data_IF_002427890810
#
_entry.id   IF_002427890810
#
_cell.length_a   1.000
_cell.length_b   1.000
_cell.length_c   1.000
_cell.angle_alpha   90.00
_cell.angle_beta   90.00
_cell.angle_gamma   90.00
#
_symmetry.space_group_name_H-M   'P 1'
#
loop_
_entity.id
_entity.type
_entity.pdbx_description
1 polymer ?
#
# COMPACT_ATOMS: atom_id res chain seq x y z
N UNK A 1 -20.31 67.17 -16.91
CA UNK A 1 -20.32 65.72 -17.45
C UNK A 1 -19.36 65.82 -18.14
N UNK A 2 -18.12 66.70 -18.32
CA UNK A 2 -17.05 66.52 -18.80
C UNK A 2 -15.42 65.83 -18.05
N UNK A 3 -15.77 66.29 -16.53
CA UNK A 3 -14.81 65.54 -15.99
C UNK A 3 -15.20 64.37 -15.42
N UNK A 4 -16.12 63.41 -15.61
CA UNK A 4 -16.07 62.39 -15.52
C UNK A 4 -15.61 61.26 -16.41
N UNK A 5 -15.30 61.80 -17.64
CA UNK A 5 -14.67 61.07 -18.62
C UNK A 5 -13.47 61.05 -18.97
N UNK A 6 -12.21 62.26 -18.54
CA UNK A 6 -11.15 62.59 -18.56
C UNK A 6 -10.33 61.60 -17.31
N UNK A 7 -11.60 61.55 -16.28
CA UNK A 7 -10.80 60.53 -15.08
C UNK A 7 -10.98 59.18 -15.52
N UNK A 8 -11.80 59.35 -15.98
CA UNK A 8 -12.04 57.20 -17.01
C UNK A 8 -10.89 56.80 -17.65
N UNK A 9 -11.12 57.65 -18.55
CA UNK A 9 -9.84 57.99 -19.66
C UNK A 9 -8.41 57.48 -19.14
N UNK A 10 -8.34 58.55 -17.59
CA UNK A 10 -6.89 58.42 -17.36
C UNK A 10 -6.59 57.01 -16.49
N UNK A 11 -7.52 56.31 -15.76
CA UNK A 11 -7.75 55.35 -15.07
C UNK A 11 -7.37 54.27 -16.73
N UNK A 12 -7.96 54.14 -17.16
CA UNK A 12 -7.92 53.31 -18.46
C UNK A 12 -6.20 53.28 -18.91
N UNK A 13 -6.46 54.09 -19.34
CA UNK A 13 -4.70 54.38 -19.85
C UNK A 13 -3.37 53.87 -18.92
N UNK A 14 -4.34 54.02 -17.30
CA UNK A 14 -3.11 53.81 -16.42
C UNK A 14 -3.02 52.21 -16.30
N UNK A 15 -4.51 51.56 -16.42
CA UNK A 15 -4.44 49.89 -16.46
C UNK A 15 -4.04 49.28 -17.64
N UNK A 16 -3.86 50.20 -19.01
CA UNK A 16 -3.36 49.73 -20.25
C UNK A 16 -1.77 49.00 -19.74
N UNK A 17 -0.89 49.77 -19.12
CA UNK A 17 0.67 48.97 -18.67
C UNK A 17 0.05 48.16 -17.54
N UNK A 18 -0.19 48.07 -17.04
CA UNK A 18 -0.10 47.40 -15.90
C UNK A 18 -0.79 45.73 -16.61
N UNK A 19 -1.93 46.20 -17.11
CA UNK A 19 -2.43 44.42 -18.54
C UNK A 19 -1.15 43.90 -19.21
N UNK A 20 -0.53 44.98 -19.76
CA UNK A 20 0.33 44.99 -20.64
C UNK A 20 1.83 44.07 -19.75
N UNK A 21 2.49 44.60 -18.62
CA UNK A 21 3.03 44.06 -17.85
C UNK A 21 2.84 42.78 -17.45
N UNK A 22 1.24 42.62 -16.73
CA UNK A 22 0.70 41.39 -16.46
C UNK A 22 0.82 40.09 -17.46
N UNK A 23 0.46 40.77 -19.03
CA UNK A 23 0.60 39.57 -20.04
C UNK A 23 2.04 39.85 -20.40
N UNK A 24 3.04 40.49 -19.88
CA UNK A 24 4.72 40.20 -20.45
C UNK A 24 5.05 39.47 -19.50
N UNK A 25 4.88 39.49 -18.18
CA UNK A 25 5.37 38.40 -16.91
C UNK A 25 4.36 37.15 -17.14
N UNK A 26 3.25 36.99 -17.95
CA UNK A 26 2.68 36.01 -18.52
C UNK A 26 3.65 34.99 -19.23
N UNK A 27 4.28 35.94 -20.38
CA UNK A 27 4.94 35.56 -21.46
C UNK A 27 6.49 34.94 -20.93
N UNK A 28 6.65 35.05 -19.65
CA UNK A 28 8.19 34.21 -19.17
C UNK A 28 7.57 32.52 -19.17
N UNK A 29 6.21 32.03 -19.60
CA UNK A 29 6.29 30.46 -19.32
C UNK A 29 7.13 30.33 -20.92
N UNK A 30 7.76 29.28 -20.38
CA UNK A 30 8.66 28.84 -21.55
C UNK A 30 7.79 27.51 -21.86
N UNK A 31 8.17 27.42 -23.51
CA UNK A 31 7.38 26.87 -24.24
C UNK A 31 7.58 25.49 -24.12
N UNK A 32 6.56 24.28 -23.26
CA UNK A 32 6.93 23.11 -23.57
C UNK A 32 6.04 22.01 -24.47
N UNK A 33 6.33 20.99 -24.94
CA UNK A 33 5.81 20.28 -26.13
C UNK A 33 5.30 19.11 -25.22
N UNK A 34 3.67 18.88 -25.27
CA UNK A 34 3.17 17.62 -24.63
C UNK A 34 3.36 16.23 -25.03
N UNK A 35 3.79 15.09 -24.01
CA UNK A 35 3.95 14.12 -24.61
C UNK A 35 2.42 13.67 -25.33
N UNK A 36 2.50 13.34 -26.81
CA UNK A 36 1.33 12.72 -27.64
C UNK A 36 1.37 10.83 -26.66
N UNK A 37 0.71 11.32 -26.16
CA UNK A 37 0.62 9.19 -25.78
C UNK A 37 -0.13 8.61 -26.43
N UNK A 38 -0.89 8.70 -27.23
CA UNK A 38 -1.28 7.67 -28.68
C UNK A 38 -0.33 6.99 -28.92
N UNK A 39 1.06 8.40 -29.82
CA UNK A 39 1.60 7.58 -30.62
C UNK A 39 2.81 6.97 -29.46
N UNK A 40 3.08 7.89 -28.18
CA UNK A 40 4.26 7.27 -27.33
C UNK A 40 3.74 5.72 -26.58
N UNK A 41 2.39 5.92 -26.80
CA UNK A 41 1.67 4.40 -26.10
C UNK A 41 1.57 3.58 -26.91
N UNK A 42 1.05 3.76 -28.20
CA UNK A 42 0.81 3.13 -29.21
C UNK A 42 2.59 2.21 -29.91
N UNK A 43 3.69 2.87 -29.46
CA UNK A 43 4.87 2.61 -30.26
C UNK A 43 5.19 1.15 -29.03
N UNK A 44 5.25 1.89 -27.84
CA UNK A 44 5.64 0.74 -26.89
C UNK A 44 4.94 -0.38 -26.90
N UNK A 45 3.63 -0.18 -27.40
CA UNK A 45 2.87 -1.71 -27.52
C UNK A 45 3.52 -2.58 -28.67
N UNK A 46 3.96 -1.61 -30.34
CA UNK A 46 3.92 -2.33 -30.73
C UNK A 46 5.47 -2.82 -30.79
N UNK A 47 6.45 -2.04 -29.98
CA UNK A 47 7.54 -2.96 -29.43
C UNK A 47 8.06 -3.72 -28.35
N UNK A 48 6.82 -4.46 -27.98
CA UNK A 48 6.35 -5.09 -26.95
C UNK A 48 7.30 -4.41 -25.32
N UNK A 49 7.32 -3.04 -25.63
CA UNK A 49 8.08 -2.97 -23.83
C UNK A 49 7.17 -2.29 -23.13
N UNK A 50 5.69 -2.13 -23.28
CA UNK A 50 4.27 -1.63 -22.60
C UNK A 50 4.62 -1.96 -21.33
N UNK A 51 4.60 -3.61 -20.90
CA UNK A 51 4.39 -3.96 -19.67
C UNK A 51 5.94 -4.08 -18.90
N UNK A 52 7.15 -3.70 -19.31
CA UNK A 52 8.23 -3.61 -18.42
C UNK A 52 8.31 -2.27 -18.11
N UNK A 53 7.74 -1.22 -19.35
CA UNK A 53 7.62 0.12 -18.06
C UNK A 53 6.56 0.74 -17.51
N UNK A 54 5.09 0.06 -17.79
CA UNK A 54 4.34 0.35 -16.94
C UNK A 54 3.83 -0.98 -15.66
N UNK A 55 4.44 -1.82 -15.50
CA UNK A 55 4.14 -2.81 -14.75
C UNK A 55 3.02 -3.37 -15.05
N UNK A 56 1.96 -2.82 -15.90
CA UNK A 56 0.79 -3.73 -16.13
C UNK A 56 0.62 -3.95 -18.03
N UNK A 57 -0.28 -4.45 -18.48
CA UNK A 57 -0.41 -4.59 -19.48
C UNK A 57 -0.83 -2.91 -20.31
N UNK A 58 -1.37 -2.74 -21.79
CA UNK A 58 -1.56 -1.55 -22.40
C UNK A 58 -3.32 -1.58 -21.88
N UNK A 59 -3.99 -2.35 -21.91
CA UNK A 59 -5.96 -2.37 -21.69
C UNK A 59 -5.92 -2.53 -20.22
N UNK A 60 -4.76 -2.98 -19.12
CA UNK A 60 -5.40 -2.88 -17.95
C UNK A 60 -4.48 -1.09 -17.94
N UNK A 61 -4.00 -0.61 -18.26
CA UNK A 61 -3.30 0.52 -17.75
C UNK A 61 -4.77 1.25 -18.09
N UNK A 62 -5.20 1.55 -19.57
CA UNK A 62 -6.16 2.55 -19.97
C UNK A 62 -7.75 2.00 -19.19
N UNK A 63 -7.64 0.97 -18.70
CA UNK A 63 -8.56 0.65 -18.05
C UNK A 63 -8.73 1.37 -16.48
N UNK A 64 -7.30 1.69 -16.07
CA UNK A 64 -6.99 2.07 -14.76
C UNK A 64 -7.38 4.11 -15.37
N UNK A 65 -6.96 4.26 -15.84
CA UNK A 65 -7.00 5.73 -16.73
C UNK A 65 -8.34 6.59 -16.84
N UNK A 66 -9.32 5.04 -17.59
CA UNK A 66 -10.97 5.75 -17.76
C UNK A 66 -11.36 5.80 -16.08
N UNK A 67 -10.92 4.73 -15.25
CA UNK A 67 -11.51 4.91 -14.02
C UNK A 67 -11.42 6.60 -13.01
N UNK A 68 -10.02 6.93 -13.27
CA UNK A 68 -9.18 8.02 -12.57
C UNK A 68 -9.89 9.20 -13.34
N UNK A 69 -10.09 8.82 -14.51
CA UNK A 69 -10.21 10.45 -15.04
C UNK A 69 -11.24 11.72 -14.80
N UNK A 70 -12.04 10.88 -14.11
CA UNK A 70 -12.71 12.04 -13.83
C UNK A 70 -12.29 12.72 -12.39
N UNK A 71 -11.39 12.17 -11.82
CA UNK A 71 -10.92 12.82 -10.67
C UNK A 71 -9.53 14.04 -11.16
N UNK A 72 -9.03 13.44 -11.98
CA UNK A 72 -8.05 14.23 -12.61
C UNK A 72 -8.10 15.26 -13.65
N UNK A 73 -9.13 15.59 -14.35
CA UNK A 73 -9.48 16.84 -15.22
C UNK A 73 -9.24 18.08 -14.66
N UNK A 74 -8.40 18.79 -15.71
CA UNK A 74 -8.29 20.28 -15.89
C UNK A 74 -9.30 21.23 -15.97
N UNK A 75 -9.62 22.29 -15.51
CA UNK A 75 -10.21 23.54 -16.43
C UNK A 75 -9.13 23.78 -17.14
N UNK A 76 -9.35 23.44 -18.84
CA UNK A 76 -8.40 23.71 -19.85
C UNK A 76 -8.20 25.02 -19.91
N UNK A 77 -9.62 26.48 -19.81
CA UNK A 77 -9.72 27.64 -20.07
C UNK A 77 -8.70 28.41 -18.92
N UNK A 78 -8.93 27.72 -17.50
CA UNK A 78 -7.60 28.25 -16.39
C UNK A 78 -6.57 27.91 -16.83
N UNK A 79 -6.03 26.48 -17.38
CA UNK A 79 -4.33 26.47 -17.49
C UNK A 79 -4.10 26.88 -18.64
N UNK A 80 -5.23 27.56 -19.94
CA UNK A 80 -4.79 27.57 -20.90
C UNK A 80 -4.10 29.03 -20.78
N UNK A 81 -5.59 30.25 -19.67
CA UNK A 81 -4.82 31.02 -19.24
C UNK A 81 -3.87 31.45 -18.50
N UNK A 82 -3.27 30.41 -17.96
CA UNK A 82 -2.35 30.99 -16.96
C UNK A 82 -1.03 30.67 -17.50
N UNK A 83 -0.83 29.08 -18.66
CA UNK A 83 0.09 28.66 -19.04
C UNK A 83 0.99 29.00 -20.53
N UNK A 84 -0.27 29.34 -21.25
CA UNK A 84 -0.15 28.92 -22.38
C UNK A 84 -0.13 27.81 -23.60
N UNK A 85 0.07 26.69 -22.56
CA UNK A 85 0.32 25.49 -22.93
C UNK A 85 -0.83 24.51 -22.44
N UNK A 86 -1.09 23.85 -23.41
CA UNK A 86 -1.63 23.05 -23.30
C UNK A 86 -1.63 22.09 -22.31
N UNK A 87 -3.32 21.75 -21.65
CA UNK A 87 -3.30 21.08 -19.68
C UNK A 87 -2.58 19.88 -20.14
N UNK A 88 -2.49 19.60 -19.08
CA UNK A 88 -1.73 18.20 -18.92
C UNK A 88 -2.48 17.22 -18.69
N UNK A 89 -2.96 15.79 -19.56
CA UNK A 89 -4.28 15.18 -19.86
C UNK A 89 -4.27 14.00 -18.47
N UNK A 90 -5.19 13.74 -17.83
CA UNK A 90 -5.40 12.66 -17.17
C UNK A 90 -4.47 11.43 -17.29
N UNK A 91 -4.14 10.81 -18.80
CA UNK A 91 -3.38 9.84 -18.87
C UNK A 91 -1.57 10.03 -19.30
N UNK A 92 -1.61 11.61 -19.50
CA UNK A 92 0.08 12.03 -19.26
C UNK A 92 0.34 12.05 -17.81
N UNK A 93 -0.40 12.17 -16.65
CA UNK A 93 -0.02 12.48 -15.54
C UNK A 93 -0.54 10.91 -14.87
N UNK A 94 -1.06 9.23 -15.07
CA UNK A 94 -0.88 8.76 -15.10
C UNK A 94 0.28 7.77 -15.25
N UNK A 95 0.92 8.27 -16.70
CA UNK A 95 1.71 8.00 -17.54
C UNK A 95 3.13 8.22 -16.31
N UNK A 96 3.23 9.84 -15.43
CA UNK A 96 4.40 10.32 -15.06
C UNK A 96 4.28 9.67 -13.72
N UNK A 97 3.18 9.63 -13.07
CA UNK A 97 3.31 8.75 -11.94
C UNK A 97 3.60 7.07 -12.25
N UNK A 98 3.41 6.39 -12.74
CA UNK A 98 3.19 5.01 -13.25
C UNK A 98 4.91 4.68 -13.24
N UNK A 99 5.23 5.57 -14.14
CA UNK A 99 6.97 5.93 -14.47
C UNK A 99 7.56 6.14 -13.38
N UNK A 100 7.41 7.02 -12.40
CA UNK A 100 8.25 7.14 -11.59
C UNK A 100 7.58 5.91 -10.40
N UNK A 101 6.85 5.88 -9.66
CA UNK A 101 6.74 4.65 -9.19
C UNK A 101 7.17 3.37 -9.64
N UNK A 102 7.23 2.89 -10.66
CA UNK A 102 8.46 1.90 -11.43
C UNK A 102 10.26 2.46 -11.29
N UNK A 103 10.20 3.43 -10.62
CA UNK A 103 11.73 3.76 -10.44
C UNK A 103 12.72 4.60 -11.75
N UNK A 104 11.77 5.46 -12.74
CA UNK A 104 12.20 6.20 -13.13
C UNK A 104 12.61 7.70 -12.38
N UNK A 105 13.48 8.09 -12.90
CA UNK A 105 14.06 9.72 -12.71
C UNK A 105 12.91 10.96 -13.20
N UNK A 106 12.75 11.61 -12.39
CA UNK A 106 11.88 12.17 -12.30
C UNK A 106 12.09 13.72 -13.70
N UNK A 107 13.50 13.37 -13.37
CA UNK A 107 14.01 14.65 -14.15
C UNK A 107 13.57 13.80 -15.46
N UNK A 108 13.93 12.99 -16.23
CA UNK A 108 14.05 12.45 -16.97
C UNK A 108 12.36 12.18 -17.53
N UNK A 109 11.49 11.75 -16.92
CA UNK A 109 10.35 11.78 -17.36
C UNK A 109 9.40 12.90 -17.47
N UNK A 110 9.78 14.00 -16.32
CA UNK A 110 9.32 15.73 -16.51
C UNK A 110 9.70 15.73 -17.82
N UNK A 111 11.07 15.56 -18.49
CA UNK A 111 11.34 16.46 -20.02
C UNK A 111 10.51 15.70 -20.77
N UNK A 112 10.85 14.49 -21.05
CA UNK A 112 9.94 13.28 -22.15
C UNK A 112 8.40 14.08 -22.19
N UNK A 113 7.63 14.21 -20.78
CA UNK A 113 6.39 14.82 -20.73
C UNK A 113 6.10 16.30 -21.18
N UNK A 114 6.79 17.12 -21.23
CA UNK A 114 7.51 18.84 -21.27
C UNK A 114 6.74 19.43 -20.22
N UNK A 115 6.88 18.79 -19.25
CA UNK A 115 6.15 19.42 -18.00
C UNK A 115 7.34 20.18 -16.69
N UNK A 116 7.38 21.32 -16.23
CA UNK A 116 7.96 21.45 -14.90
C UNK A 116 8.46 20.81 -13.83
N UNK A 117 9.46 20.98 -13.35
CA UNK A 117 9.40 20.09 -11.85
C UNK A 117 8.16 20.28 -10.82
N UNK A 118 7.55 20.94 -11.04
CA UNK A 118 6.09 21.59 -9.92
C UNK A 118 5.08 20.82 -10.55
N UNK A 119 4.72 21.02 -11.61
CA UNK A 119 3.59 20.09 -12.05
C UNK A 119 3.91 18.86 -12.25
N UNK A 120 5.09 18.06 -12.79
CA UNK A 120 5.38 16.57 -12.77
C UNK A 120 5.36 16.55 -11.00
N UNK A 121 5.58 17.03 -9.90
CA UNK A 121 4.63 16.98 -8.69
C UNK A 121 3.66 17.03 -8.11
N UNK A 122 3.07 18.49 -8.71
CA UNK A 122 1.36 17.94 -8.40
C UNK A 122 0.80 16.83 -9.07
N UNK A 123 1.34 16.43 -10.26
CA UNK A 123 0.80 15.42 -10.81
C UNK A 123 0.47 13.99 -10.94
N UNK A 124 1.86 13.77 -10.18
CA UNK A 124 1.89 12.22 -9.42
C UNK A 124 0.87 12.50 -8.04
N UNK A 125 1.15 13.73 -7.28
CA UNK A 125 0.17 13.80 -5.80
C UNK A 125 -1.27 13.77 -6.63
N UNK A 126 -1.60 14.01 -7.36
CA UNK A 126 -3.38 13.98 -7.83
C UNK A 126 -3.61 12.79 -8.37
N UNK A 127 -2.87 11.96 -8.94
CA UNK A 127 -2.84 10.73 -9.50
C UNK A 127 -3.29 9.94 -8.49
N UNK A 128 -1.49 9.80 -7.19
CA UNK A 128 -1.81 9.18 -6.32
C UNK A 128 -3.36 9.29 -4.96
N UNK A 129 -3.46 10.55 -4.97
CA UNK A 129 -5.08 10.99 -3.80
C UNK A 129 -5.68 10.16 -4.86
N UNK A 130 -5.95 10.44 -6.11
CA UNK A 130 -7.44 9.47 -7.00
C UNK A 130 -6.95 8.71 -6.42
N UNK A 131 -5.64 7.67 -6.98
CA UNK A 131 -5.80 6.50 -6.65
C UNK A 131 -6.59 5.93 -5.56
N UNK A 132 -6.15 6.71 -4.13
CA UNK A 132 -6.42 6.75 -2.32
C UNK A 132 -7.87 6.81 -2.67
N UNK A 133 -8.72 7.43 -2.97
CA UNK A 133 -9.82 8.21 -2.83
C UNK A 133 -10.36 7.30 -3.92
N UNK A 134 -10.30 6.90 -4.69
CA UNK A 134 -11.00 5.72 -5.57
C UNK A 134 -11.91 4.67 -5.02
N UNK A 135 -13.36 5.09 -4.76
CA UNK A 135 -13.97 3.41 -3.97
C UNK A 135 -14.24 2.17 -4.70
N UNK A 136 -13.91 2.07 -6.08
CA UNK A 136 -13.63 0.83 -6.23
C UNK A 136 -12.19 0.13 -5.86
N UNK A 137 -11.39 0.83 -5.40
CA UNK A 137 -9.75 0.55 -5.61
C UNK A 137 -9.67 0.08 -4.10
N UNK A 138 -10.50 0.55 -3.30
CA UNK A 138 -10.21 0.50 -1.76
C UNK A 138 -9.81 -1.17 -1.52
N UNK A 139 -8.79 -0.91 -0.68
CA UNK A 139 -9.12 -2.07 -0.28
C UNK A 139 -9.88 -2.87 0.72
N UNK A 140 -9.77 -4.34 0.76
CA UNK A 140 -10.88 -4.78 1.67
C UNK A 140 -10.50 -5.71 2.63
N UNK A 141 -10.74 -5.37 3.86
CA UNK A 141 -10.39 -6.16 4.82
C UNK A 141 -11.47 -7.48 5.33
N UNK A 142 -11.44 -8.48 5.53
CA UNK A 142 -12.60 -9.84 5.31
C UNK A 142 -13.10 -9.20 7.11
N UNK A 143 -14.32 -8.27 6.91
CA UNK A 143 -14.42 -7.54 9.00
C UNK A 143 -15.85 -8.59 9.01
N UNK A 144 -16.23 -9.53 7.83
CA UNK A 144 -17.64 -9.85 8.06
C UNK A 144 -17.14 -11.43 8.69
N UNK A 145 -17.87 -11.91 9.38
CA UNK A 145 -17.84 -13.85 9.69
C UNK A 145 -17.67 -14.22 8.66
N UNK A 146 -18.81 -14.33 6.98
CA UNK A 146 -19.31 -14.68 6.06
C UNK A 146 -17.76 -14.37 5.03
N UNK A 147 -17.20 -13.49 5.51
CA UNK A 147 -16.03 -13.00 4.48
C UNK A 147 -14.47 -13.44 5.34
N UNK A 148 -14.20 -13.39 6.71
CA UNK A 148 -13.79 -14.17 7.06
C UNK A 148 -13.68 -15.81 7.37
N UNK A 149 -14.78 -16.10 7.19
CA UNK A 149 -14.69 -17.60 6.40
C UNK A 149 -14.33 -17.76 5.18
N UNK A 150 -14.60 -17.29 4.36
CA UNK A 150 -14.36 -17.49 2.70
C UNK A 150 -12.64 -17.63 3.08
N UNK A 151 -12.17 -16.30 3.45
CA UNK A 151 -10.56 -16.40 3.65
C UNK A 151 -10.32 -17.64 4.11
N UNK A 152 -10.37 -17.78 5.38
CA UNK A 152 -10.18 -19.07 5.86
C UNK A 152 -10.24 -20.27 5.04
N UNK A 153 -10.95 -20.31 5.08
CA UNK A 153 -11.21 -21.99 3.43
C UNK A 153 -10.12 -21.33 2.32
N UNK A 154 -10.07 -20.59 1.85
CA UNK A 154 -8.96 -20.57 0.98
C UNK A 154 -7.49 -20.26 1.20
N UNK A 155 -7.20 -19.90 2.88
CA UNK A 155 -6.05 -20.16 3.51
C UNK A 155 -5.56 -21.70 3.70
N UNK A 156 -6.79 -22.39 4.16
CA UNK A 156 -6.32 -23.93 4.29
C UNK A 156 -5.89 -24.39 3.33
N UNK A 157 -6.21 -24.16 2.06
CA UNK A 157 -5.38 -24.66 0.80
C UNK A 157 -4.16 -24.96 0.66
N UNK A 158 -3.56 -23.81 1.56
CA UNK A 158 -2.36 -23.10 1.03
C UNK A 158 -1.46 -24.11 2.00
N UNK A 159 -2.29 -24.44 3.03
CA UNK A 159 -1.27 -25.67 4.46
C UNK A 159 -1.43 -26.95 3.78
N UNK A 160 -0.40 -27.69 3.58
CA UNK A 160 -0.30 -28.98 3.23
C UNK A 160 -1.05 -29.59 4.55
N UNK A 161 -1.61 -30.73 3.91
CA UNK A 161 -2.74 -31.70 5.11
C UNK A 161 -3.57 -31.05 5.31
N UNK A 162 -3.95 -29.71 4.88
CA UNK A 162 -4.90 -28.63 5.37
C UNK A 162 -4.71 -28.49 6.93
N UNK A 163 -3.95 -28.75 7.47
CA UNK A 163 -3.70 -28.37 9.33
C UNK A 163 -4.03 -27.01 9.96
N UNK A 164 -3.79 -26.25 9.07
CA UNK A 164 -3.92 -25.13 9.54
C UNK A 164 -5.97 -24.53 8.95
N UNK A 165 -6.19 -24.65 9.43
CA UNK A 165 -7.65 -24.09 9.68
C UNK A 165 -7.67 -22.66 10.24
N UNK A 166 -8.66 -22.12 9.69
CA UNK A 166 -9.52 -20.81 10.56
C UNK A 166 -8.09 -19.29 9.99
N UNK A 167 -7.11 -19.44 9.43
CA UNK A 167 -5.95 -18.49 9.08
C UNK A 167 -6.98 -17.42 8.21
N UNK A 168 -6.97 -16.10 8.55
CA UNK A 168 -8.07 -15.41 8.00
C UNK A 168 -7.11 -14.41 6.80
N UNK A 169 -6.25 -13.87 7.31
CA UNK A 169 -5.33 -12.78 7.00
C UNK A 169 -3.88 -13.34 7.19
N UNK A 170 -2.63 -13.22 6.44
CA UNK A 170 -0.92 -12.93 6.86
C UNK A 170 -1.19 -11.68 7.37
N UNK A 171 -0.19 -11.27 8.50
CA UNK A 171 0.86 -10.48 8.44
C UNK A 171 1.77 -10.03 9.07
N UNK A 172 2.68 -9.02 8.55
CA UNK A 172 3.74 -8.96 8.83
C UNK A 172 4.56 -7.26 8.66
N UNK A 173 5.54 -6.77 8.99
CA UNK A 173 6.09 -5.52 9.30
C UNK A 173 6.87 -4.91 7.80
N UNK A 174 7.08 -4.08 7.18
CA UNK A 174 8.20 -3.76 6.11
C UNK A 174 8.80 -2.47 6.56
N UNK A 175 10.13 -2.28 6.67
CA UNK A 175 10.51 -1.06 6.73
C UNK A 175 10.33 -0.38 5.29
N UNK A 176 9.79 0.52 5.40
CA UNK A 176 9.76 1.34 3.85
C UNK A 176 10.79 2.59 3.89
N UNK A 177 12.32 2.74 3.18
CA UNK A 177 12.96 3.65 3.21
C UNK A 177 12.61 5.11 3.19
N UNK A 178 12.88 5.76 4.02
CA UNK A 178 12.80 7.06 3.35
C UNK A 178 14.40 8.23 3.72
N UNK A 179 14.12 9.20 3.19
CA UNK A 179 14.81 10.53 3.37
C UNK A 179 15.21 10.58 4.94
N UNK A 180 16.31 11.21 5.20
CA UNK A 180 15.85 11.81 6.68
C UNK A 180 15.30 12.78 6.91
N UNK A 181 14.16 12.73 7.99
CA UNK A 181 13.15 13.73 7.64
C UNK A 181 13.04 15.25 8.45
N UNK A 182 12.63 16.38 8.26
CA UNK A 182 13.20 17.51 8.29
C UNK A 182 12.31 17.80 10.20
N UNK A 183 12.90 18.76 10.69
CA UNK A 183 12.45 18.43 12.23
C UNK A 183 11.10 19.68 12.04
N UNK A 184 10.41 20.00 11.13
CA UNK A 184 9.19 20.50 10.82
C UNK A 184 8.78 19.59 10.13
N UNK A 185 8.64 18.25 10.19
CA UNK A 185 7.93 17.43 9.20
C UNK A 185 7.82 16.52 10.40
N UNK A 186 8.76 16.13 11.40
CA UNK A 186 8.17 15.57 12.85
C UNK A 186 8.89 15.96 14.11
N UNK A 187 8.30 15.60 14.93
CA UNK A 187 8.75 16.20 16.89
C UNK A 187 10.30 15.20 16.58
N UNK A 188 10.11 13.70 16.58
CA UNK A 188 11.31 13.47 16.92
C UNK A 188 12.08 12.23 15.48
N UNK A 189 12.77 12.77 14.96
CA UNK A 189 13.62 12.03 13.95
C UNK A 189 14.07 11.45 13.81
N UNK A 190 15.22 10.98 14.97
CA UNK A 190 16.00 9.91 15.63
C UNK A 190 15.03 8.38 15.47
N UNK A 191 13.36 8.70 16.14
CA UNK A 191 12.51 7.40 16.31
C UNK A 191 12.60 6.85 14.70
N UNK A 192 12.40 7.41 13.62
CA UNK A 192 12.54 7.14 12.16
C UNK A 192 13.86 6.36 11.96
N UNK A 193 14.50 5.96 12.56
CA UNK A 193 15.85 5.41 12.60
C UNK A 193 15.78 3.78 13.00
N UNK A 194 16.12 2.79 12.16
CA UNK A 194 15.59 1.45 12.95
C UNK A 194 17.24 1.08 13.23
N UNK A 195 17.33 0.63 14.10
CA UNK A 195 18.70 -0.12 14.69
C UNK A 195 19.05 -1.57 13.64
N UNK A 196 17.39 -1.98 13.18
CA UNK A 196 18.02 -3.44 12.66
C UNK A 196 18.45 -3.55 11.37
N UNK A 197 17.37 -2.31 10.99
CA UNK A 197 17.85 -2.08 9.31
C UNK A 197 18.83 -1.00 9.00
N UNK A 198 19.38 -0.37 9.62
CA UNK A 198 20.60 0.54 9.56
C UNK A 198 19.94 1.96 8.94
N UNK A 199 18.99 2.02 8.92
CA UNK A 199 18.53 3.33 8.01
C UNK A 199 17.29 3.97 8.97
N UNK A 200 16.73 5.21 7.81
CA UNK A 200 15.91 6.34 8.37
C UNK A 200 14.54 5.29 7.38
N UNK A 201 13.79 5.48 8.20
CA UNK A 201 12.57 4.47 7.49
C UNK A 201 10.91 4.99 8.41
N UNK A 202 9.80 4.48 7.24
CA UNK A 202 8.79 4.10 8.27
C UNK A 202 8.44 2.66 8.49
N UNK A 203 7.86 1.93 9.72
CA UNK A 203 7.29 0.69 9.72
C UNK A 203 6.03 0.64 9.10
N UNK A 204 5.93 0.09 7.95
CA UNK A 204 4.56 -0.15 7.25
C UNK A 204 4.06 -1.47 7.85
N UNK A 205 2.90 -1.71 8.27
CA UNK A 205 2.24 -2.90 8.54
C UNK A 205 1.22 -3.29 7.72
N UNK A 206 1.27 -4.27 7.22
CA UNK A 206 0.47 -4.71 6.32
C UNK A 206 -0.59 -6.51 6.39
N UNK A 207 -1.65 -6.46 6.05
CA UNK A 207 -2.00 -7.96 5.74
C UNK A 207 -2.59 -8.23 4.59
N UNK A 208 -2.51 -9.17 4.08
CA UNK A 208 -2.76 -10.06 2.72
C UNK A 208 -3.76 -11.42 2.88
N UNK A 209 -3.80 -11.49 1.59
CA UNK A 209 -5.15 -12.79 1.82
C UNK A 209 -4.00 -14.10 1.00
N UNK A 210 -4.99 -15.07 0.58
CA UNK A 210 -4.35 -16.15 0.03
C UNK A 210 -3.93 -15.82 -1.41
N UNK A 211 -4.02 -14.40 -2.26
CA UNK A 211 -3.95 -14.68 -3.39
C UNK A 211 -3.14 -13.51 -3.47
N UNK A 212 -2.25 -13.48 -2.10
CA UNK A 212 -0.89 -12.27 -2.38
C UNK A 212 -1.81 -10.57 -2.35
N UNK A 213 -2.93 -10.53 -1.83
CA UNK A 213 -3.37 -9.17 -2.55
C UNK A 213 -3.46 -8.34 -0.75
N UNK A 214 -3.11 -7.24 -0.93
CA UNK A 214 -3.66 -6.85 0.27
C UNK A 214 -4.76 -6.38 0.41
N UNK A 215 -4.83 -6.48 2.02
CA UNK A 215 -6.38 -6.59 2.77
C UNK A 215 -6.37 -5.13 3.73
N UNK A 216 -5.49 -4.67 4.22
CA UNK A 216 -4.80 -3.53 5.38
C UNK A 216 -3.97 -3.10 5.24
N UNK A 217 -3.56 -1.75 5.55
CA UNK A 217 -2.02 -1.10 5.06
C UNK A 217 -2.22 -0.01 6.50
N UNK A 218 -0.97 0.13 7.13
CA UNK A 218 -0.96 1.12 8.09
C UNK A 218 0.61 1.87 7.77
N UNK A 219 0.84 2.79 7.59
CA UNK A 219 2.33 3.47 7.76
C UNK A 219 2.24 4.47 8.95
N UNK A 220 1.93 4.78 9.63
CA UNK A 220 1.84 5.27 10.56
C UNK A 220 2.96 5.20 12.24
N UNK A 221 4.16 4.06 11.40
CA UNK A 221 4.93 3.84 13.23
C UNK A 221 6.53 4.45 12.23
N UNK A 222 6.93 5.16 13.39
CA UNK A 222 8.52 5.31 13.07
C UNK A 222 9.12 4.43 12.52
N UNK A 223 9.98 4.01 12.05
CA UNK A 223 11.33 2.90 11.67
C UNK A 223 11.39 2.35 12.66
N UNK A 224 11.94 3.33 13.78
CA UNK A 224 12.41 2.53 14.82
C UNK A 224 11.48 1.87 15.87
N UNK A 225 10.38 1.48 15.57
CA UNK A 225 9.15 1.15 16.20
C UNK A 225 9.68 -0.58 15.87
N UNK A 226 9.05 -1.69 16.70
CA UNK A 226 8.78 -2.79 16.59
C UNK A 226 7.60 -3.05 16.04
N UNK A 227 7.75 -4.37 15.52
CA UNK A 227 6.19 -4.59 14.80
C UNK A 227 4.98 -5.27 15.72
N UNK A 228 5.45 -5.59 16.88
CA UNK A 228 4.47 -5.90 17.80
C UNK A 228 3.77 -4.63 18.39
N UNK A 229 4.56 -3.43 18.76
CA UNK A 229 4.29 -2.12 19.43
C UNK A 229 3.32 -1.67 17.94
N UNK A 230 4.40 -1.39 16.32
CA UNK A 230 3.17 -0.74 15.43
C UNK A 230 1.75 -1.96 15.35
N UNK A 231 1.80 -3.11 15.47
CA UNK A 231 0.39 -3.53 15.24
C UNK A 231 -0.49 -3.19 16.13
N UNK A 232 -0.10 -3.15 18.03
CA UNK A 232 -0.87 -2.47 18.68
C UNK A 232 -1.42 -1.05 18.75
N UNK A 233 -0.73 -0.35 17.96
CA UNK A 233 -0.89 1.11 17.68
C UNK A 233 -2.10 1.11 16.82
N UNK A 234 -2.03 0.15 15.20
CA UNK A 234 -3.19 -0.28 14.91
C UNK A 234 -4.34 -0.42 15.55
N UNK A 235 -5.38 0.32 14.57
CA UNK A 235 -6.65 0.03 14.97
C UNK A 235 -7.08 -1.56 14.67
N UNK A 236 -6.46 -2.07 13.78
CA UNK A 236 -6.82 -3.48 13.31
C UNK A 236 -6.42 -4.53 14.02
N UNK A 237 -5.13 -4.41 15.76
CA UNK A 237 -5.57 -4.78 16.31
C UNK A 237 -6.64 -5.62 17.03
N UNK A 238 -7.29 -4.26 17.76
CA UNK A 238 -8.57 -4.06 18.13
C UNK A 238 -10.14 -5.29 17.47
N UNK A 239 -9.65 -5.42 15.99
CA UNK A 239 -10.46 -5.69 14.89
C UNK A 239 -10.37 -6.91 15.00
N UNK A 240 -9.12 -7.49 15.03
CA UNK A 240 -8.58 -9.14 15.23
C UNK A 240 -8.69 -9.41 16.68
N UNK A 241 -8.71 -9.07 17.94
CA UNK A 241 -8.94 -9.42 19.18
C UNK A 241 -10.84 -9.74 18.99
N UNK A 242 -11.59 -9.60 18.04
CA UNK A 242 -12.67 -9.73 18.55
C UNK A 242 -12.86 -11.10 17.30
N UNK A 243 -11.91 -11.40 16.64
CA UNK A 243 -12.37 -12.78 15.71
C UNK A 243 -12.91 -13.68 16.44
N UNK A 244 -14.22 -14.75 15.58
CA UNK A 244 -14.81 -15.53 16.11
C UNK A 244 -13.71 -16.47 17.11
N UNK A 245 -13.64 -17.58 17.58
CA UNK A 245 -13.26 -18.78 18.55
C UNK A 245 -13.03 -19.87 17.12
N UNK A 246 -11.39 -19.81 17.38
CA UNK A 246 -11.05 -20.76 15.91
C UNK A 246 -10.56 -20.06 14.73
N UNK A 247 -11.21 -18.64 14.52
CA UNK A 247 -10.81 -17.60 13.65
C UNK A 247 -9.29 -16.89 13.61
N UNK A 248 -8.53 -16.88 13.00
CA UNK A 248 -6.98 -16.23 13.55
C UNK A 248 -6.21 -15.36 12.52
N UNK A 249 -5.40 -14.69 12.32
CA UNK A 249 -4.50 -14.09 11.64
C UNK A 249 -2.80 -14.89 11.79
N UNK A 250 -2.16 -15.02 11.00
CA UNK A 250 -0.95 -15.28 11.27
C UNK A 250 0.39 -14.37 10.64
N UNK A 251 1.42 -14.62 11.88
CA UNK A 251 2.78 -13.42 11.76
C UNK A 251 3.62 -14.10 11.99
N UNK A 252 5.09 -12.93 11.78
CA UNK A 252 6.35 -13.67 12.05
C UNK A 252 6.30 -13.36 13.51
N UNK A 253 7.70 -13.80 14.24
CA UNK A 253 8.03 -14.19 15.55
C UNK A 253 8.19 -12.59 16.39
N UNK A 254 8.45 -11.39 15.96
CA UNK A 254 8.28 -10.20 16.51
C UNK A 254 6.75 -9.53 17.06
N UNK A 255 5.73 -10.22 16.58
CA UNK A 255 4.80 -10.01 17.36
C UNK A 255 4.27 -10.66 18.53
N UNK A 256 3.28 -10.64 19.08
CA UNK A 256 2.91 -10.97 20.65
C UNK A 256 1.73 -12.08 20.23
N UNK A 257 1.98 -13.43 20.36
CA UNK A 257 0.95 -14.60 19.99
C UNK A 257 -0.15 -14.57 20.69
N UNK A 258 -1.32 -14.55 20.54
CA UNK A 258 -2.74 -14.63 21.01
C UNK A 258 -3.33 -15.52 20.21
N UNK A 259 -4.73 -16.33 20.87
CA UNK A 259 -6.01 -17.20 20.26
C UNK A 259 -5.66 -16.30 18.87
N UNK A 260 -6.14 -14.63 18.58
CA UNK A 260 -6.63 -14.64 17.27
C UNK A 260 -5.36 -14.28 16.67
N UNK A 261 -4.01 -14.16 16.71
CA UNK A 261 -2.97 -13.68 15.95
C UNK A 261 -1.63 -14.80 16.54
N UNK A 262 -1.40 -15.89 15.61
CA UNK A 262 -0.66 -17.08 15.60
C UNK A 262 0.78 -16.83 15.37
N UNK A 263 1.88 -16.82 16.16
CA UNK A 263 3.10 -16.46 15.82
C UNK A 263 4.21 -18.51 16.29
N UNK A 264 5.39 -18.81 15.21
CA UNK A 264 5.89 -19.06 15.50
C UNK A 264 6.18 -19.50 16.86
N UNK A 265 6.74 -21.07 17.28
CA UNK A 265 7.40 -21.25 18.62
C UNK A 265 8.63 -21.30 18.31
N UNK A 266 9.31 -20.04 19.12
CA UNK A 266 10.56 -19.56 19.39
C UNK A 266 11.63 -20.89 19.64
N UNK A 267 12.90 -20.46 19.27
CA UNK A 267 13.63 -21.78 19.40
C UNK A 267 13.30 -22.73 20.99
N UNK A 268 13.61 -21.88 22.03
CA UNK A 268 13.28 -22.32 23.37
C UNK A 268 12.16 -23.03 23.62
N UNK A 269 11.19 -22.87 22.95
CA UNK A 269 9.84 -23.20 23.19
C UNK A 269 9.54 -24.78 22.50
N UNK A 270 10.58 -24.95 20.80
CA UNK A 270 10.51 -26.24 19.94
C UNK A 270 10.68 -27.48 21.18
N UNK A 271 9.99 -27.98 22.13
CA UNK A 271 10.15 -29.17 22.61
C UNK A 271 10.07 -30.17 21.95
N UNK A 272 9.62 -30.37 21.03
CA UNK A 272 8.68 -31.75 19.94
C UNK A 272 9.28 -31.99 18.79
N UNK A 273 9.21 -32.99 17.96
CA UNK A 273 9.38 -32.49 16.37
C UNK A 273 7.64 -32.03 15.41
N UNK A 274 6.64 -31.84 17.09
CA UNK A 274 5.77 -31.96 16.26
C UNK A 274 5.22 -29.82 16.38
N UNK A 275 6.49 -29.42 17.34
CA UNK A 275 6.52 -28.07 17.53
C UNK A 275 7.19 -27.55 16.39
N UNK A 276 8.17 -28.19 15.50
CA UNK A 276 8.86 -27.56 14.38
C UNK A 276 7.86 -28.29 13.30
N UNK A 277 6.76 -29.00 13.00
CA UNK A 277 6.02 -29.52 12.58
C UNK A 277 5.07 -28.04 12.38
N UNK A 278 4.42 -27.35 13.33
CA UNK A 278 3.78 -26.17 13.55
C UNK A 278 4.13 -25.15 13.11
N UNK A 279 5.59 -25.03 13.16
CA UNK A 279 6.36 -23.70 12.37
C UNK A 279 6.52 -24.09 11.36
N UNK A 280 6.76 -25.30 10.41
CA UNK A 280 6.54 -25.42 9.17
C UNK A 280 5.22 -25.32 8.92
N UNK A 281 4.23 -25.43 9.00
CA UNK A 281 2.70 -24.70 8.82
C UNK A 281 2.49 -23.76 8.47
N UNK A 282 2.81 -23.02 9.64
CA UNK A 282 2.39 -21.63 10.02
C UNK A 282 3.05 -20.89 8.68
N UNK A 283 4.47 -21.24 8.79
CA UNK A 283 5.33 -20.76 7.48
C UNK A 283 4.94 -20.74 5.86
N UNK A 284 4.08 -21.76 5.69
CA UNK A 284 2.95 -22.03 4.23
C UNK A 284 2.48 -20.65 4.40
N UNK A 285 1.70 -19.97 5.05
CA UNK A 285 0.35 -19.20 5.53
C UNK A 285 1.41 -17.76 5.35
N UNK A 286 2.15 -17.79 6.15
CA UNK A 286 2.93 -16.61 6.53
C UNK A 286 3.88 -16.25 5.06
N UNK A 287 4.24 -17.38 4.42
CA UNK A 287 5.08 -16.90 3.01
C UNK A 287 3.92 -15.92 1.86
N UNK A 288 2.90 -15.78 1.90
CA UNK A 288 2.31 -14.61 1.39
C UNK A 288 2.50 -13.23 1.03
N UNK A 289 2.49 -13.30 2.71
CA UNK A 289 2.88 -11.56 3.03
C UNK A 289 4.36 -11.09 2.59
N UNK A 290 5.29 -11.92 3.03
CA UNK A 290 6.26 -11.89 2.51
C UNK A 290 6.43 -12.09 1.51
N UNK A 291 5.47 -12.67 0.48
CA UNK A 291 6.07 -12.37 -1.33
C UNK A 291 5.12 -11.38 -1.49
N UNK A 292 3.81 -10.79 -0.64
CA UNK A 292 3.50 -9.28 -1.20
C UNK A 292 4.23 -8.17 -0.97
N UNK A 293 5.08 -8.13 -0.32
CA UNK A 293 6.06 -7.34 0.14
C UNK A 293 7.32 -7.19 -0.85
N UNK A 294 7.75 -8.20 -1.15
CA UNK A 294 8.45 -8.56 -2.05
C UNK A 294 8.62 -8.33 -3.46
N UNK A 295 6.97 -8.55 -3.83
CA UNK A 295 6.53 -8.22 -5.24
C UNK A 295 6.00 -7.06 -5.10
N UNK A 296 5.61 -5.91 -4.07
CA UNK A 296 5.70 -4.78 -4.24
C UNK A 296 6.90 -3.90 -4.65
N UNK A 297 8.01 -3.89 -3.84
CA UNK A 297 9.21 -3.80 -3.57
C UNK A 297 9.52 -3.88 -5.43
N UNK A 298 9.57 -5.01 -5.53
CA UNK A 298 10.51 -5.21 -6.92
C UNK A 298 9.09 -4.71 -8.61
N UNK A 299 8.18 -4.36 -8.19
CA UNK A 299 7.19 -3.91 -8.99
C UNK A 299 7.35 -2.55 -8.68
N UNK A 300 7.45 -2.08 -8.11
CA UNK A 300 7.61 -0.15 -7.82
C UNK A 300 8.88 -0.12 -7.18
N UNK A 301 9.58 0.24 -8.05
CA UNK A 301 11.14 -0.04 -7.35
C UNK A 301 11.27 1.72 -6.99
N UNK A 302 10.33 2.60 -7.30
CA UNK A 302 10.78 3.98 -5.60
C UNK A 302 11.10 3.48 -5.12
N UNK A 303 10.30 2.17 -4.33
CA UNK A 303 10.86 1.61 -2.59
C UNK A 303 12.48 0.85 -2.57
N UNK A 304 13.14 0.96 -3.51
CA UNK A 304 14.41 0.54 -3.75
C UNK A 304 15.26 1.47 -3.17
N UNK A 305 15.03 2.70 -3.28
CA UNK A 305 16.07 3.86 -2.46
C UNK A 305 14.76 4.12 -1.22
N UNK A 306 15.68 5.29 -0.61
CA UNK A 306 14.73 6.01 0.34
C UNK A 306 14.00 7.08 -0.52
N UNK A 307 13.02 7.01 -0.34
CA UNK A 307 11.95 8.07 -0.59
C UNK A 307 12.14 9.55 -0.30
N UNK A 308 12.39 10.22 -1.48
CA UNK A 308 12.67 11.78 -1.66
C UNK A 308 11.59 12.64 -1.86
N UNK A 309 10.57 12.12 -1.17
CA UNK A 309 9.14 13.39 -1.02
C UNK A 309 9.35 13.83 0.16
N UNK A 310 7.92 14.80 0.24
CA UNK A 310 7.21 15.38 1.69
C UNK A 310 7.05 13.82 2.32
N UNK A 311 7.65 14.21 3.63
CA UNK A 311 7.05 13.24 4.88
C UNK A 311 5.78 12.72 4.26
N UNK A 312 5.25 13.63 4.95
CA UNK A 312 3.26 13.38 4.34
C UNK A 312 2.99 13.04 3.35
N UNK A 313 3.26 12.39 2.41
CA UNK A 313 3.12 12.00 0.85
C UNK A 313 3.81 10.47 1.02
N UNK A 314 4.58 10.17 2.27
CA UNK A 314 4.73 8.59 2.27
C UNK A 314 3.80 7.66 2.17
N UNK A 315 2.99 7.89 3.57
CA UNK A 315 1.84 6.78 3.36
C UNK A 315 0.90 7.05 2.28
N UNK A 316 0.67 8.32 1.70
CA UNK A 316 -0.30 8.19 0.71
C UNK A 316 0.23 7.12 -0.63
N UNK A 317 1.52 7.53 -0.75
CA UNK A 317 2.23 6.80 -1.78
C UNK A 317 2.25 5.47 -1.65
N UNK A 318 2.84 4.51 -0.60
CA UNK A 318 2.85 3.60 -0.65
C UNK A 318 1.20 3.20 -0.47
N UNK A 319 0.11 3.83 -0.22
CA UNK A 319 -0.91 3.28 -0.02
C UNK A 319 -1.71 3.10 -1.80
N UNK A 320 -1.39 3.74 -2.53
CA UNK A 320 -1.62 4.02 -4.17
C UNK A 320 -0.81 2.61 -4.50
N UNK A 321 0.34 2.88 -4.18
CA UNK A 321 1.09 1.42 -4.40
C UNK A 321 0.76 -0.01 -4.12
N UNK A 322 -0.17 0.20 -2.75
CA UNK A 322 -0.78 -1.34 -2.56
C UNK A 322 -2.42 -1.63 -3.07
N UNK A 323 -2.66 -0.61 -3.28
CA UNK A 323 -3.96 -0.65 -3.95
C UNK A 323 -3.58 -1.14 -5.98
N UNK A 324 -2.76 -0.29 -6.37
CA UNK A 324 -1.99 -0.73 -7.91
C UNK A 324 -1.56 -2.07 -8.35
N UNK A 325 -0.78 -2.70 -6.65
CA UNK A 325 -0.90 -3.83 -6.77
C UNK A 325 -1.86 -5.09 -6.86
N UNK A 326 -2.57 -4.88 -6.45
CA UNK A 326 -4.11 -5.40 -5.86
C UNK A 326 -4.60 -5.15 -7.51
N UNK A 327 -4.91 -4.18 -7.77
CA UNK A 327 -5.09 -3.79 -9.52
C UNK A 327 -4.24 -4.71 -10.41
N UNK A 328 -2.98 -4.54 -10.34
CA UNK A 328 -2.52 -5.96 -11.31
C UNK A 328 -2.69 -7.12 -11.26
N UNK A 329 -3.30 -7.67 -9.84
CA UNK A 329 -3.34 -9.16 -9.34
C UNK A 329 -5.19 -9.38 -9.99
N UNK A 330 -5.63 -8.25 -9.88
CA UNK A 330 -7.78 -8.62 -9.80
C UNK A 330 -7.75 -8.73 -11.94
N UNK A 331 -6.91 -7.74 -12.92
CA UNK A 331 -6.53 -7.87 -13.70
C UNK A 331 -6.23 -9.05 -14.33
N UNK A 332 -5.30 -9.57 -13.21
CA UNK A 332 -4.61 -10.97 -14.35
C UNK A 332 -5.46 -12.18 -14.36
N UNK A 333 -5.86 -11.87 -12.94
CA UNK A 333 -7.50 -13.22 -12.57
C UNK A 333 -8.29 -12.80 -13.83
N UNK A 334 -8.90 -11.88 -13.60
CA UNK A 334 -10.31 -11.50 -14.67
C UNK A 334 -9.38 -12.26 -16.19
N UNK A 335 -8.24 -12.09 -16.69
CA UNK A 335 -7.91 -12.21 -17.62
C UNK A 335 -7.44 -13.63 -18.08
N UNK A 336 -7.61 -14.63 -16.82
CA UNK A 336 -7.37 -15.87 -16.57
C UNK A 336 -8.53 -16.79 -16.61
N UNK A 337 -8.75 -17.64 -17.79
CA UNK A 337 -10.16 -18.26 -17.88
C UNK A 337 -10.56 -19.39 -17.14
N UNK A 338 -9.60 -19.14 -15.99
CA UNK A 338 -9.77 -20.53 -15.11
C UNK A 338 -10.30 -19.59 -13.51
N UNK A 339 -10.00 -18.66 -13.13
CA UNK A 339 -10.26 -17.36 -12.27
C UNK A 339 -11.56 -16.45 -12.58
N UNK A 340 -12.32 -16.91 -13.21
CA UNK A 340 -13.60 -15.67 -13.38
C UNK A 340 -14.44 -15.75 -12.32
N UNK A 341 -14.43 -14.25 -11.61
CA UNK A 341 -14.77 -13.98 -10.45
C UNK A 341 -16.35 -14.16 -10.59
N UNK A 342 -17.19 -14.51 -10.80
CA UNK A 342 -18.51 -14.50 -11.83
C UNK A 342 -18.89 -16.07 -11.05
N UNK A 343 -18.16 -16.80 -11.24
CA UNK A 343 -18.14 -17.97 -10.52
C UNK A 343 -17.53 -18.35 -9.18
N UNK A 344 -17.30 -17.65 -8.76
CA UNK A 344 -16.96 -17.92 -6.81
C UNK A 344 -18.10 -17.60 -6.22
N UNK A 345 -19.11 -18.19 -6.17
CA UNK A 345 -20.62 -18.34 -5.34
C UNK A 345 -19.77 -17.99 -3.90
N UNK A 346 -19.72 -18.80 -3.42
CA UNK A 346 -19.02 -18.53 -1.97
C UNK A 346 -18.27 -16.60 -1.85
N UNK A 347 -17.59 -16.23 -2.76
CA UNK A 347 -17.31 -14.95 -2.46
C UNK A 347 -18.48 -13.85 -2.58
N UNK A 348 -19.28 -14.68 -3.83
CA UNK A 348 -20.37 -13.58 -4.04
C UNK A 348 -20.94 -13.38 -2.48
N UNK A 349 -21.86 -14.58 -2.26
CA UNK A 349 -22.47 -15.05 -0.89
C UNK A 349 -21.59 -13.93 0.28
N UNK A 350 -20.78 -14.10 0.24
CA UNK A 350 -19.80 -13.54 1.30
C UNK A 350 -19.93 -11.87 1.34
N UNK A 351 -19.84 -11.49 -0.06
CA UNK A 351 -19.76 -10.05 -0.38
C UNK A 351 -21.20 -9.46 0.10
N UNK A 352 -22.41 -10.26 -0.99
CA UNK A 352 -23.95 -9.51 -0.52
C UNK A 352 -24.10 -9.38 1.36
N UNK A 353 -23.30 -10.39 2.11
CA UNK A 353 -23.98 -10.43 3.24
C UNK A 353 -23.03 -9.12 4.07
N UNK A 354 -21.77 -8.56 3.36
CA UNK A 354 -21.55 -7.49 3.99
C UNK A 354 -22.24 -5.89 3.73
N UNK A 355 -22.81 -5.76 2.30
CA UNK A 355 -23.71 -5.06 2.18
C UNK A 355 -24.99 -4.89 2.82
N UNK A 356 -25.28 -5.71 3.50
CA UNK A 356 -26.81 -5.88 4.13
C UNK A 356 -26.44 -5.43 5.47
N UNK A 357 -25.24 -5.76 6.24
CA UNK A 357 -24.65 -5.36 7.25
C UNK A 357 -24.26 -3.93 7.95
N UNK A 358 -24.13 -2.80 6.76
CA UNK A 358 -24.01 -1.70 6.89
C UNK A 358 -24.15 -0.87 8.17
N UNK A 359 -23.06 -1.05 9.17
CA UNK A 359 -22.57 -0.63 10.14
C UNK A 359 -21.10 0.31 9.33
N UNK A 360 -21.53 1.81 9.11
CA UNK A 360 -20.91 2.13 8.85
C UNK A 360 -19.47 2.79 9.87
N UNK A 361 -19.12 1.55 10.13
CA UNK A 361 -17.64 1.39 11.06
C UNK A 361 -16.29 2.12 10.00
N UNK A 362 -16.40 3.33 10.39
CA UNK A 362 -14.50 4.23 9.80
C UNK A 362 -13.67 2.72 9.28
N UNK A 363 -13.25 3.37 8.27
CA UNK A 363 -12.17 2.36 7.43
C UNK A 363 -11.12 2.37 8.45
N UNK A 364 -10.99 0.43 8.76
CA UNK A 364 -10.09 -0.11 9.04
C UNK A 364 -8.83 -0.81 8.25
N UNK A 365 -9.95 -0.48 7.25
CA UNK A 365 -8.46 -1.42 6.09
C UNK A 365 -6.67 -0.13 5.98
N UNK A 366 -7.18 1.63 6.07
CA UNK A 366 -5.90 2.26 6.03
C UNK A 366 -6.33 3.17 7.59
N UNK A 367 -5.00 3.15 8.35
CA UNK A 367 -4.87 3.84 9.38
C UNK A 367 -5.03 5.47 8.93
N UNK A 368 -5.43 6.33 9.95
CA UNK A 368 -6.04 7.69 9.69
C UNK A 368 -4.87 8.03 9.93
N UNK A 369 -4.48 8.95 8.71
CA UNK A 369 -3.27 9.72 8.51
C UNK A 369 -3.33 11.67 9.29
N UNK A 370 -2.84 11.27 10.35
CA UNK A 370 -2.49 12.88 10.88
C UNK A 370 -0.71 12.70 11.28
N UNK A 371 -0.32 13.68 10.69
CA UNK A 371 1.43 13.94 10.97
C UNK A 371 1.22 14.55 12.48
N UNK A 372 0.51 14.89 12.66
CA UNK A 372 0.05 15.51 14.13
C UNK A 372 0.52 14.37 15.39
N UNK A 373 0.17 13.73 14.74
CA UNK A 373 0.15 12.06 15.56
C UNK A 373 1.71 11.75 15.78
N UNK A 374 2.45 11.89 15.08
CA UNK A 374 4.19 11.69 15.52
C UNK A 374 4.80 12.96 15.90
N UNK A 375 4.32 14.29 16.05
CA UNK A 375 4.30 15.24 16.75
C UNK A 375 4.18 15.03 18.43
N UNK A 376 2.68 14.12 18.51
CA UNK A 376 1.90 13.30 20.14
C UNK A 376 2.72 12.45 20.75
N UNK A 377 3.06 11.64 19.72
CA UNK A 377 3.80 10.08 20.22
C UNK A 377 4.46 9.79 20.95
N UNK A 378 4.94 10.68 21.49
CA UNK A 378 5.71 10.75 22.29
C UNK A 378 5.99 12.06 23.90
N UNK A 379 4.67 12.36 23.96
CA UNK A 379 4.52 12.90 25.31
C UNK A 379 3.51 11.67 25.90
N UNK A 380 4.32 11.46 27.26
CA UNK A 380 3.04 11.05 28.13
C UNK A 380 3.65 9.11 28.23
N UNK A 381 3.77 8.98 29.39
CA UNK A 381 4.28 7.65 30.08
C UNK A 381 3.14 6.39 29.96
N UNK A 382 2.55 6.15 28.57
CA UNK A 382 1.64 5.73 29.08
C UNK A 382 2.08 4.24 27.79
N UNK A 383 3.19 3.71 27.67
CA UNK A 383 3.85 2.73 27.29
C UNK A 383 4.43 1.67 27.84
N UNK A 384 3.96 1.64 28.46
CA UNK A 384 4.38 0.67 30.11
C UNK A 384 2.92 -0.38 29.94
N UNK A 385 2.42 -0.63 28.70
CA UNK A 385 1.83 -2.25 28.56
C UNK A 385 2.26 -3.07 28.85
N UNK A 386 2.51 -3.49 30.01
CA UNK A 386 3.13 -4.23 30.62
C UNK A 386 2.82 -5.69 29.85
N UNK A 387 3.38 -6.06 28.67
CA UNK A 387 3.46 -7.42 27.93
C UNK A 387 3.46 -8.54 28.71
N UNK A 388 3.61 -8.41 30.20
CA UNK A 388 3.27 -9.78 30.95
C UNK A 388 1.84 -10.21 31.30
N UNK A 389 1.21 -9.39 31.41
CA UNK A 389 -0.42 -9.69 31.36
C UNK A 389 -1.36 -10.65 30.26
N UNK A 390 -0.60 -10.75 28.95
CA UNK A 390 -1.34 -12.05 28.12
C UNK A 390 -0.95 -13.22 28.33
N UNK A 391 -1.62 -13.69 29.48
CA UNK A 391 -1.40 -15.01 29.77
C UNK A 391 -2.58 -15.73 30.14
N UNK A 392 -3.22 -16.82 29.42
CA UNK A 392 -3.92 -17.89 29.98
C UNK A 392 -4.89 -17.84 28.30
N UNK A 393 -4.64 -18.66 27.41
CA UNK A 393 -4.40 -19.69 26.43
C UNK A 393 -4.47 -19.66 25.43
N UNK A 394 -2.87 -20.40 25.04
CA UNK A 394 -2.28 -20.68 23.40
C UNK A 394 -3.41 -21.59 23.16
N UNK A 395 -4.14 -21.62 23.32
CA UNK A 395 -4.96 -22.93 22.93
C UNK A 395 -5.34 -23.51 21.25
N UNK A 396 -5.17 -22.55 20.58
CA UNK A 396 -5.48 -22.69 19.26
C UNK A 396 -3.89 -23.17 18.71
N UNK A 397 -2.96 -22.81 19.27
CA UNK A 397 -1.39 -23.05 18.68
C UNK A 397 -1.03 -24.53 19.36
N UNK A 398 -1.93 -25.19 20.86
CA UNK A 398 -1.63 -26.22 21.30
C UNK A 398 -2.37 -27.14 20.34
N UNK A 399 -3.69 -26.69 20.26
CA UNK A 399 -4.74 -27.73 19.51
C UNK A 399 -4.20 -28.43 18.11
N UNK A 400 -3.53 -27.49 17.11
CA UNK A 400 -2.57 -27.58 16.02
C UNK A 400 -1.67 -28.28 16.45
N UNK A 401 -0.79 -28.44 17.54
CA UNK A 401 0.61 -29.07 17.76
C UNK A 401 -0.53 -31.09 18.56
N UNK A 402 -1.43 -30.86 18.82
CA UNK A 402 -2.43 -32.03 19.77
C UNK A 402 -2.96 -32.73 17.66
N UNK A 403 -3.04 -31.74 17.11
CA UNK A 403 -3.84 -32.47 15.61
C UNK A 403 -2.24 -32.69 14.90
N UNK A 404 -1.61 -32.40 14.95
CA UNK A 404 -0.41 -32.95 14.42
C UNK A 404 0.36 -34.20 15.21
N UNK A 405 -0.06 -33.96 16.16
CA UNK A 405 0.46 -35.25 16.70
C UNK A 405 -0.15 -36.71 16.59
N UNK A 406 -1.35 -36.66 16.72
CA UNK A 406 -2.81 -37.17 16.71
C UNK A 406 -2.50 -37.77 15.37
N UNK A 407 -2.66 -36.97 14.16
CA UNK A 407 -2.64 -37.55 12.95
C UNK A 407 -1.22 -37.61 12.49
N UNK A 408 -0.22 -38.20 13.22
CA UNK A 408 1.11 -38.45 12.72
C UNK A 408 1.83 -37.45 11.50
N UNK A 409 1.48 -35.97 11.66
CA UNK A 409 1.95 -35.03 10.58
C UNK A 409 3.28 -34.39 10.82
N UNK A 410 3.78 -34.97 9.93
CA UNK A 410 5.65 -34.43 10.73
C UNK A 410 5.74 -33.39 9.31
N UNK A 411 6.85 -32.34 9.44
CA UNK A 411 7.54 -31.98 8.49
C UNK A 411 8.28 -32.70 7.38
N UNK A 412 7.89 -32.37 6.24
CA UNK A 412 9.21 -33.24 5.28
C UNK A 412 10.26 -33.37 5.47
N UNK A 413 11.27 -34.31 5.09
CA UNK A 413 12.51 -34.31 5.20
C UNK A 413 12.84 -33.67 4.74
N UNK A 414 12.58 -33.48 3.39
CA UNK A 414 13.63 -32.73 2.03
C UNK A 414 13.83 -31.14 2.66
N UNK A 415 12.68 -31.01 3.72
CA UNK A 415 12.60 -29.16 4.35
C UNK A 415 13.85 -29.16 5.18
N UNK A 416 13.94 -30.27 6.19
CA UNK A 416 14.77 -30.59 7.19
C UNK A 416 15.91 -30.02 6.67
N UNK A 417 16.62 -31.14 5.88
CA UNK A 417 18.01 -30.73 5.01
C UNK A 417 18.25 -29.67 4.53
N UNK A 418 17.06 -29.05 3.66
CA UNK A 418 17.03 -27.49 3.32
C UNK A 418 17.27 -26.90 4.75
N UNK A 419 17.00 -26.65 5.51
CA UNK A 419 17.38 -25.92 6.82
C UNK A 419 18.53 -26.07 7.47
N UNK A 420 18.98 -27.24 7.37
CA UNK A 420 20.01 -27.94 7.54
C UNK A 420 21.07 -26.58 6.59
N UNK A 421 20.85 -27.42 6.03
CA UNK A 421 21.93 -26.32 5.02
C UNK A 421 22.56 -24.54 5.26
N UNK A 422 20.68 -24.04 4.85
CA UNK A 422 20.23 -22.57 5.29
C UNK A 422 21.18 -22.16 7.11
N UNK A 423 21.00 -23.03 7.68
CA UNK A 423 21.85 -22.61 9.19
C UNK A 423 22.78 -22.64 9.08
N UNK A 424 23.77 -23.58 8.36
CA UNK A 424 25.15 -23.45 8.30
C UNK A 424 25.84 -22.63 7.71
N UNK A 425 24.85 -21.93 6.30
CA UNK A 425 25.47 -20.34 5.88
C UNK A 425 25.14 -19.43 6.02
N UNK A 426 24.73 -19.35 7.55
CA UNK A 426 24.29 -17.97 8.17
C UNK A 426 25.10 -18.27 9.82
#
# INVERSE_FOLDING_TARGET
MEGDIGAILTLLLALLPLVALAAEARRQCRHRVRLDWKAHGGLLVDEGQFQKCYKMSYESFMALATKLDPYLRVDEKQSSNRTGVEPISPVNKLHMCLRWLGGGSYHDIRVTSGVSVSAFYASIHEVVDAIVDHPDLQLQFPSTIATQRYAAKHFENLSSSRVMKGCVVAIDGWLCPIRVPKKDEVSRVRSFFSGHYRRYGVNVQACCDHLSRFTAVACSSPGGTGDAVAFLKWRLSSVVSKFPAGLYVVADNAYTNTNQLLTPFPRPRISTTFHDSYNFHLSQLRIRIEMVFGLLVSKWRVFNAPMEIAFNRVSCTVLAACILHNWCINRRLQEDIFYRVDNDEDLAEALDATVESNDASRDVTVATQDTSRYRQLYDSSDLLVDTDTYNSSEWIRGAVVDLLERDTILRPQLNQARRRRETQEQ
#
